data_IF_670461695553
#
_entry.id   IF_670461695553
#
_cell.length_a   1.000
_cell.length_b   1.000
_cell.length_c   1.000
_cell.angle_alpha   90.00
_cell.angle_beta   90.00
_cell.angle_gamma   90.00
#
_symmetry.space_group_name_H-M   'P 1'
#
loop_
_entity.id
_entity.type
_entity.pdbx_description
1 polymer ?
#
# COMPACT_ATOMS: atom_id res chain seq x y z
N UNK A 1 -14.65 13.92 -12.91
CA UNK A 1 -14.20 12.52 -12.78
C UNK A 1 -14.83 11.61 -11.94
N UNK A 2 -15.81 10.61 -11.98
CA UNK A 2 -17.06 10.15 -11.17
C UNK A 2 -15.81 9.20 -10.30
N UNK A 3 -16.02 8.42 -9.09
CA UNK A 3 -15.72 7.95 -8.25
C UNK A 3 -15.57 6.58 -8.86
N UNK A 4 -16.29 6.05 -9.56
CA UNK A 4 -16.09 4.83 -10.57
C UNK A 4 -14.89 4.49 -11.22
N UNK A 5 -14.66 5.76 -12.26
CA UNK A 5 -13.44 6.18 -13.26
C UNK A 5 -11.97 6.02 -12.33
N UNK A 6 -12.14 6.87 -11.14
CA UNK A 6 -10.75 6.89 -10.56
C UNK A 6 -10.45 5.56 -9.78
N UNK A 7 -11.60 4.96 -9.27
CA UNK A 7 -11.41 3.57 -8.96
C UNK A 7 -10.80 2.43 -9.98
N UNK A 8 -11.15 2.69 -10.98
CA UNK A 8 -10.24 1.77 -12.53
C UNK A 8 -9.22 2.33 -12.77
N UNK A 9 -8.73 3.59 -12.92
CA UNK A 9 -7.68 3.75 -13.03
C UNK A 9 -7.00 3.35 -12.17
N UNK A 10 -7.17 3.77 -10.41
CA UNK A 10 -6.19 3.49 -9.92
C UNK A 10 -5.92 2.26 -9.85
N UNK A 11 -6.68 0.94 -9.92
CA UNK A 11 -6.58 -0.59 -9.86
C UNK A 11 -6.05 -1.22 -11.02
N UNK A 12 -5.93 -0.55 -12.27
CA UNK A 12 -4.89 -0.62 -12.99
C UNK A 12 -3.46 -0.15 -12.93
N UNK A 13 -3.49 1.13 -12.85
CA UNK A 13 -2.11 1.58 -12.78
C UNK A 13 -1.29 1.14 -11.95
N UNK A 14 -1.84 0.42 -10.52
CA UNK A 14 -0.77 0.11 -9.73
C UNK A 14 0.14 -1.03 -10.10
N UNK A 15 -0.23 -1.60 -11.08
CA UNK A 15 0.16 -2.75 -11.61
C UNK A 15 2.03 -2.24 -12.30
N UNK A 16 1.45 -1.02 -12.56
CA UNK A 16 3.15 -0.26 -13.24
C UNK A 16 3.73 -0.45 -11.87
N UNK A 17 3.94 0.31 -10.71
CA UNK A 17 4.83 0.73 -9.94
C UNK A 17 5.20 -0.89 -9.19
N UNK A 18 3.99 -1.83 -9.03
CA UNK A 18 4.38 -3.28 -8.10
C UNK A 18 5.17 -4.10 -9.56
N UNK A 19 5.31 -3.72 -10.91
CA UNK A 19 6.20 -4.67 -12.11
C UNK A 19 7.41 -4.27 -11.94
N UNK A 20 7.28 -2.56 -11.70
CA UNK A 20 8.82 -2.23 -11.60
C UNK A 20 9.40 -2.98 -10.48
N UNK A 21 8.95 -3.37 -8.99
CA UNK A 21 9.75 -3.65 -7.72
C UNK A 21 9.49 -5.16 -8.24
N UNK A 22 8.80 -5.90 -8.79
CA UNK A 22 9.23 -7.44 -9.33
C UNK A 22 10.11 -7.56 -10.10
N UNK A 23 10.21 -6.92 -11.84
CA UNK A 23 11.38 -7.38 -12.37
C UNK A 23 12.56 -6.56 -12.50
N UNK A 24 11.99 -5.00 -11.89
CA UNK A 24 13.68 -4.08 -11.74
C UNK A 24 13.63 -3.47 -10.48
N UNK A 25 14.39 -4.72 -9.14
CA UNK A 25 14.05 -4.12 -8.45
C UNK A 25 15.82 -2.64 -7.64
N UNK A 26 16.61 -3.07 -9.09
CA UNK A 26 18.00 -2.52 -8.97
C UNK A 26 17.99 -1.07 -9.58
N UNK A 27 17.17 -0.86 -10.53
CA UNK A 27 16.48 0.46 -11.04
C UNK A 27 16.39 1.63 -10.22
N UNK A 28 17.39 2.75 -10.51
CA UNK A 28 17.41 4.01 -9.95
C UNK A 28 16.09 4.40 -9.83
N UNK A 29 15.34 4.28 -10.50
CA UNK A 29 13.71 4.95 -10.72
C UNK A 29 12.66 4.15 -9.74
N UNK A 30 12.84 2.67 -9.84
CA UNK A 30 11.54 1.97 -9.65
C UNK A 30 11.22 2.04 -7.99
N UNK A 31 11.92 2.67 -6.96
CA UNK A 31 11.59 3.25 -5.37
C UNK A 31 10.92 4.28 -5.39
N UNK A 32 11.54 5.39 -6.40
CA UNK A 32 10.64 6.54 -6.42
C UNK A 32 9.66 6.44 -6.98
N UNK A 33 9.26 5.74 -7.98
CA UNK A 33 8.39 5.77 -8.91
C UNK A 33 7.17 5.32 -7.77
N UNK A 34 7.36 3.73 -7.18
CA UNK A 34 6.37 3.40 -6.40
C UNK A 34 6.66 3.86 -5.23
N UNK A 35 7.18 4.82 -4.44
CA UNK A 35 7.10 5.89 -3.29
C UNK A 35 6.11 7.22 -3.80
N UNK A 36 6.74 8.06 -5.00
CA UNK A 36 5.74 8.62 -5.49
C UNK A 36 3.81 8.24 -5.76
N UNK A 37 3.81 7.08 -6.28
CA UNK A 37 2.42 6.46 -6.50
C UNK A 37 2.11 6.55 -5.34
N UNK A 38 2.66 5.83 -4.19
CA UNK A 38 1.78 5.94 -2.97
C UNK A 38 1.28 6.79 -2.57
N UNK A 39 2.28 7.73 -2.45
CA UNK A 39 2.08 9.74 -1.71
C UNK A 39 0.71 10.09 -2.88
N UNK A 40 0.42 9.64 -3.90
CA UNK A 40 -0.38 10.70 -4.76
C UNK A 40 -2.21 10.04 -4.62
N UNK A 41 -1.66 8.33 -4.34
CA UNK A 41 -2.82 7.62 -3.85
C UNK A 41 -3.55 8.14 -2.17
N UNK A 42 -2.10 8.37 -1.18
CA UNK A 42 -3.31 8.67 -0.66
C UNK A 42 -3.41 10.28 -0.27
N UNK A 43 -3.02 11.18 -0.99
CA UNK A 43 -3.31 12.34 -1.24
C UNK A 43 -4.87 12.53 -2.03
N UNK A 44 -4.83 11.68 -3.16
CA UNK A 44 -6.55 11.21 -3.92
C UNK A 44 -7.12 10.86 -2.90
N UNK A 45 -6.91 10.31 -1.58
CA UNK A 45 -7.85 9.39 -0.78
C UNK A 45 -8.02 10.25 0.29
N UNK A 46 -7.55 11.30 0.94
CA UNK A 46 -7.74 12.44 1.78
C UNK A 46 -8.70 13.15 1.36
N UNK A 47 -8.44 13.97 -0.38
CA UNK A 47 -9.38 14.57 -0.85
C UNK A 47 -10.63 14.45 -0.60
N UNK A 48 -10.91 13.06 -0.87
CA UNK A 48 -11.91 12.27 -0.94
C UNK A 48 -12.54 12.37 0.52
N UNK A 49 -11.92 12.22 1.05
CA UNK A 49 -12.20 11.85 2.89
C UNK A 49 -12.92 13.50 3.00
N UNK A 50 -11.87 14.40 2.79
CA UNK A 50 -12.35 15.86 3.18
C UNK A 50 -13.86 16.15 2.33
N UNK A 51 -13.76 15.59 1.29
CA UNK A 51 -15.01 16.16 0.35
C UNK A 51 -16.23 15.22 0.96
N UNK A 52 -16.03 13.98 1.56
CA UNK A 52 -16.96 13.64 2.38
C UNK A 52 -17.71 14.29 3.67
N UNK A 53 -16.73 14.99 3.98
CA UNK A 53 -17.04 15.30 5.28
C UNK A 53 -17.44 17.25 5.25
N UNK A 54 -17.26 17.33 4.48
CA UNK A 54 -17.93 18.98 3.78
C UNK A 54 -19.15 18.22 3.63
N UNK A 55 -19.66 17.36 3.04
CA UNK A 55 -21.28 17.11 2.88
C UNK A 55 -21.83 17.03 4.32
N UNK A 56 -23.17 17.23 3.68
CA UNK A 56 -24.23 17.46 5.19
C UNK A 56 -24.65 15.91 5.66
N UNK A 57 -23.83 14.87 5.11
CA UNK A 57 -23.72 13.78 5.43
C UNK A 57 -23.24 13.17 6.62
N UNK A 58 -24.13 13.75 8.16
CA UNK A 58 -23.73 13.36 9.39
C UNK A 58 -24.45 12.22 9.98
N UNK A 59 -23.75 10.90 9.23
CA UNK A 59 -24.43 9.66 8.96
C UNK A 59 -23.36 8.43 10.00
N UNK A 60 -22.14 8.71 9.98
CA UNK A 60 -21.15 7.54 9.76
C UNK A 60 -20.24 7.92 11.25
N UNK A 61 -20.08 7.06 11.92
CA UNK A 61 -19.51 7.07 12.90
C UNK A 61 -18.47 5.62 12.87
N UNK A 62 -16.69 5.79 13.40
CA UNK A 62 -15.87 4.85 13.21
C UNK A 62 -16.29 3.71 14.49
N UNK A 63 -16.35 4.64 15.77
CA UNK A 63 -16.65 4.24 16.76
C UNK A 63 -17.58 3.28 17.17
N UNK A 64 -18.68 2.68 15.98
CA UNK A 64 -19.62 1.74 16.18
C UNK A 64 -19.45 0.89 15.12
N UNK A 65 -19.67 -0.34 14.81
CA UNK A 65 -19.89 -1.24 13.43
C UNK A 65 -21.04 -0.53 12.54
N UNK A 66 -22.08 -0.26 13.17
CA UNK A 66 -23.27 0.02 12.08
C UNK A 66 -22.85 1.61 12.07
N UNK A 67 -22.42 2.41 12.55
CA UNK A 67 -21.59 3.41 11.70
C UNK A 67 -21.04 3.07 10.81
N UNK A 68 -19.78 2.26 10.82
CA UNK A 68 -18.89 2.22 9.76
C UNK A 68 -19.52 1.25 8.86
N UNK A 69 -20.44 0.64 9.33
CA UNK A 69 -21.11 0.04 7.90
C UNK A 69 -21.54 1.46 6.93
N UNK A 70 -22.05 2.20 7.59
CA UNK A 70 -22.74 3.39 6.69
C UNK A 70 -21.56 3.78 6.16
N UNK A 71 -20.60 4.51 6.39
CA UNK A 71 -19.49 5.04 5.80
C UNK A 71 -18.92 4.42 4.56
N UNK A 72 -19.11 2.73 4.52
CA UNK A 72 -18.74 2.13 3.24
C UNK A 72 -19.74 1.92 2.06
N UNK A 73 -21.39 2.74 2.77
CA UNK A 73 -22.35 2.74 1.54
C UNK A 73 -21.92 4.08 1.02
N UNK A 74 -21.87 4.85 1.43
CA UNK A 74 -20.68 6.18 0.88
C UNK A 74 -19.78 5.89 -0.52
N UNK A 75 -20.11 5.98 -1.92
CA UNK A 75 -19.03 5.65 -2.89
C UNK A 75 -17.74 6.27 -2.37
N UNK A 76 -17.39 7.70 -2.03
CA UNK A 76 -16.51 8.14 -2.06
C UNK A 76 -15.43 7.76 -0.95
N UNK A 77 -16.21 7.40 0.32
CA UNK A 77 -15.67 6.83 1.25
C UNK A 77 -14.88 5.50 0.84
N UNK A 78 -16.01 4.46 0.13
CA UNK A 78 -15.11 3.41 0.08
C UNK A 78 -13.96 3.53 -0.94
N UNK A 79 -14.29 4.10 -1.82
CA UNK A 79 -13.22 4.43 -2.26
C UNK A 79 -12.15 4.87 -1.98
N UNK A 80 -12.00 6.07 -0.72
CA UNK A 80 -11.03 6.53 0.20
C UNK A 80 -10.07 5.51 0.86
N UNK A 81 -11.10 4.22 1.02
CA UNK A 81 -10.64 2.79 1.68
C UNK A 81 -9.74 2.13 1.13
N UNK A 82 -10.57 2.03 -0.46
CA UNK A 82 -9.56 1.42 -1.25
C UNK A 82 -8.10 2.09 -1.57
N UNK A 83 -7.66 3.71 -1.87
CA UNK A 83 -6.91 3.73 -2.36
C UNK A 83 -6.15 3.77 -1.04
N UNK A 84 -5.95 3.88 0.12
CA UNK A 84 -5.62 4.17 1.20
C UNK A 84 -4.74 2.32 1.59
N UNK A 85 -5.38 1.50 0.94
CA UNK A 85 -5.20 0.03 0.87
C UNK A 85 -4.27 0.07 -0.05
N UNK A 86 -4.61 0.05 -1.35
CA UNK A 86 -3.31 0.46 -2.35
C UNK A 86 -2.28 1.01 -1.85
N UNK A 87 -2.29 2.14 -1.77
CA UNK A 87 -1.22 3.48 -0.87
C UNK A 87 -0.44 2.50 0.00
N UNK A 88 -0.68 2.01 1.15
CA UNK A 88 -0.32 0.86 2.40
C UNK A 88 0.67 -0.13 1.57
N UNK A 89 -0.03 -1.08 0.79
CA UNK A 89 0.25 -2.17 0.56
C UNK A 89 1.69 -1.84 -0.28
N UNK A 90 1.74 -0.35 -1.28
CA UNK A 90 2.39 -0.18 -2.11
C UNK A 90 3.96 0.37 -1.26
N UNK A 91 3.63 1.06 0.11
CA UNK A 91 4.97 1.96 0.16
C UNK A 91 5.69 0.83 1.54
N UNK A 92 4.61 -0.60 1.98
CA UNK A 92 5.27 -1.53 2.55
C UNK A 92 6.31 -2.55 1.15
N UNK A 93 5.42 -2.60 -0.15
CA UNK A 93 6.25 -3.34 -0.66
C UNK A 93 7.89 -1.95 -1.31
N UNK A 94 7.61 -1.18 -1.15
CA UNK A 94 8.61 -0.08 -1.48
C UNK A 94 9.77 -0.51 -0.53
N UNK A 95 8.85 -0.50 1.00
CA UNK A 95 10.28 -0.91 1.98
C UNK A 95 11.13 -1.75 2.23
N UNK A 96 9.90 -2.84 1.68
CA UNK A 96 10.42 -4.32 1.11
C UNK A 96 11.31 -4.80 0.61
N UNK A 97 11.56 -4.46 -0.89
CA UNK A 97 12.41 -3.82 -1.65
C UNK A 97 13.66 -3.14 -1.28
N UNK A 98 13.18 -2.40 -0.48
CA UNK A 98 14.69 -1.49 0.01
C UNK A 98 15.94 -2.40 0.81
N UNK A 99 14.83 -2.24 1.94
CA UNK A 99 15.10 -3.13 3.24
C UNK A 99 16.34 -4.39 2.35
N UNK A 100 15.58 -5.12 1.64
CA UNK A 100 15.88 -6.86 0.68
C UNK A 100 17.06 -6.14 0.41
N UNK A 101 17.61 -5.47 -0.11
CA UNK A 101 18.57 -4.53 -1.12
C UNK A 101 19.56 -4.44 -0.24
N UNK A 102 19.19 -3.26 1.18
CA UNK A 102 20.56 -2.76 2.37
C UNK A 102 21.17 -4.70 2.91
N UNK A 103 20.00 -5.59 3.33
CA UNK A 103 20.43 -7.14 3.82
C UNK A 103 21.05 -7.74 2.53
N UNK A 104 21.18 -7.26 1.01
CA UNK A 104 21.35 -8.35 0.21
C UNK A 104 20.83 -9.46 -0.01
N UNK A 105 19.60 -9.29 0.20
CA UNK A 105 18.63 -10.39 -0.01
C UNK A 105 18.97 -10.68 -1.87
N UNK A 106 18.58 -11.99 -1.62
CA UNK A 106 17.91 -12.91 -3.49
C UNK A 106 16.53 -12.04 -3.36
N UNK A 107 16.90 -11.40 -4.55
CA UNK A 107 15.55 -10.95 -4.90
C UNK A 107 14.41 -11.69 -5.09
N UNK A 108 14.28 -13.51 -5.50
CA UNK A 108 13.80 -14.36 -6.06
C UNK A 108 13.18 -15.18 -4.44
N UNK A 109 13.41 -14.43 -3.68
CA UNK A 109 12.72 -14.92 -1.88
C UNK A 109 11.69 -13.57 -1.91
N UNK A 110 12.08 -12.67 -2.35
CA UNK A 110 11.57 -11.14 -2.10
C UNK A 110 10.06 -11.18 -3.04
N UNK A 111 10.28 -11.79 -4.22
CA UNK A 111 9.14 -11.23 -5.24
C UNK A 111 7.84 -12.21 -4.50
N UNK A 112 7.70 -13.25 -4.09
CA UNK A 112 6.75 -13.89 -3.38
C UNK A 112 6.16 -13.40 -2.32
N UNK A 113 6.83 -12.73 -1.44
CA UNK A 113 6.58 -11.38 -0.26
C UNK A 113 5.46 -10.53 -0.57
N UNK A 114 6.35 -10.20 -2.20
CA UNK A 114 5.69 -8.74 -2.92
C UNK A 114 4.25 -9.18 -3.19
N UNK A 115 4.12 -10.24 -3.74
CA UNK A 115 2.92 -10.53 -4.38
C UNK A 115 1.77 -10.52 -3.72
N UNK A 116 2.38 -11.19 -2.30
CA UNK A 116 1.29 -11.84 -1.04
C UNK A 116 0.74 -10.09 -0.56
N UNK A 117 2.05 -9.14 -0.32
CA UNK A 117 1.63 -8.13 -0.20
C UNK A 117 0.55 -6.87 -0.54
N UNK A 118 0.91 -7.45 -2.29
CA UNK A 118 0.27 -6.54 -3.41
C UNK A 118 -1.35 -7.47 -2.78
N UNK A 119 -1.72 -8.75 -2.61
CA UNK A 119 -3.03 -8.89 -2.67
C UNK A 119 -3.56 -8.65 -1.32
N UNK A 120 -2.64 -9.34 -0.11
CA UNK A 120 -3.28 -9.58 1.06
C UNK A 120 -2.91 -8.43 1.99
N UNK A 121 -1.90 -7.58 1.70
CA UNK A 121 -1.23 -6.65 2.43
C UNK A 121 -0.25 -7.19 3.87
N UNK A 122 -0.75 -7.48 4.76
CA UNK A 122 -0.07 -8.01 6.12
C UNK A 122 0.45 -8.96 5.62
N UNK A 123 -0.25 -10.08 5.22
CA UNK A 123 -0.04 -11.73 5.09
C UNK A 123 1.68 -11.72 4.35
N UNK A 124 2.06 -10.48 3.23
CA UNK A 124 3.20 -10.50 2.38
C UNK A 124 4.05 -9.78 3.47
N UNK A 125 3.83 -9.04 4.61
CA UNK A 125 4.59 -8.36 5.47
C UNK A 125 5.08 -9.31 6.29
N UNK A 126 4.10 -10.41 6.71
CA UNK A 126 4.78 -11.20 7.58
C UNK A 126 5.48 -12.06 7.04
N UNK A 127 5.37 -12.94 5.91
CA UNK A 127 6.64 -13.34 5.14
C UNK A 127 7.88 -12.48 5.12
N UNK A 128 7.85 -11.53 4.61
CA UNK A 128 8.95 -10.50 4.49
C UNK A 128 9.84 -10.94 5.96
N UNK A 129 8.96 -10.45 6.90
CA UNK A 129 9.85 -10.46 8.65
C UNK A 129 10.15 -11.34 9.25
N UNK A 130 9.83 -12.69 8.34
CA UNK A 130 10.09 -14.25 8.51
C UNK A 130 11.96 -14.23 7.44
N UNK A 131 11.08 -14.11 6.35
CA UNK A 131 12.73 -14.35 5.68
C UNK A 131 13.78 -13.21 6.40
N UNK A 132 13.53 -11.99 7.03
CA UNK A 132 14.44 -11.12 6.78
C UNK A 132 14.95 -11.97 8.36
N UNK A 133 14.04 -12.55 9.53
CA UNK A 133 14.26 -12.86 10.60
C UNK A 133 15.80 -13.72 10.17
N UNK A 134 14.98 -15.23 9.68
CA UNK A 134 16.11 -16.53 9.25
C UNK A 134 17.45 -15.54 9.19
N UNK A 135 17.44 -14.56 7.57
CA UNK A 135 18.96 -14.45 7.23
C UNK A 135 19.40 -13.22 8.30
N UNK A 136 18.37 -12.10 9.58
CA UNK A 136 19.47 -11.42 10.06
C UNK A 136 19.86 -11.96 11.73
N UNK A 137 19.04 -13.26 12.09
CA UNK A 137 18.91 -13.26 13.44
C UNK A 137 18.73 -12.85 14.04
N UNK A 138 18.17 -11.29 14.06
CA UNK A 138 17.20 -10.23 14.57
C UNK A 138 16.78 -9.89 14.24
N UNK A 139 15.69 -9.45 15.26
CA UNK A 139 14.66 -8.76 15.01
C UNK A 139 14.56 -6.87 14.46
N UNK A 140 15.53 -7.21 15.42
CA UNK A 140 16.05 -5.51 15.39
C UNK A 140 15.73 -4.66 13.68
N UNK A 141 14.57 -3.72 13.52
CA UNK A 141 14.37 -2.78 13.09
C UNK A 141 15.32 -1.88 12.72
N UNK A 142 16.51 -1.53 13.35
CA UNK A 142 17.34 -0.94 13.44
C UNK A 142 18.66 -1.24 12.38
N UNK A 143 18.69 -0.37 11.20
CA UNK A 143 19.76 -0.39 10.63
C UNK A 143 21.19 0.12 11.57
N UNK A 144 22.25 -0.22 11.84
CA UNK A 144 23.36 0.30 12.92
C UNK A 144 23.54 0.86 11.76
N UNK A 145 23.66 1.87 12.18
CA UNK A 145 24.15 3.44 11.70
C UNK A 145 25.56 3.24 12.03
#
# INVERSE_FOLDING_TARGET
MNADDFYWYASILIFIPWGLLIAFPNWKFTETIAFASAIILFAAASIFTFKYLLGSNSGGSFLSFEGFKNLFRNKEMLLTGWLNYLSFCLLVGTWQSHDARQLKLGHIFVVPSLLLTMLTGPAGLLLYLVIRFFKTKKWDLGTKA
#
